data_IF_659162256704
#
_entry.id   IF_659162256704
#
_cell.length_a   1.000
_cell.length_b   1.000
_cell.length_c   1.000
_cell.angle_alpha   90.00
_cell.angle_beta   90.00
_cell.angle_gamma   90.00
#
_symmetry.space_group_name_H-M   'P 1'
#
loop_
_entity.id
_entity.type
_entity.pdbx_description
1 polymer ?
#
# COMPACT_ATOMS: atom_id res chain seq x y z
N UNK A 1 12.06 10.90 7.81
CA UNK A 1 12.33 11.71 6.32
C UNK A 1 12.03 11.00 5.50
N UNK A 2 12.07 11.78 4.17
CA UNK A 2 11.80 10.79 2.90
C UNK A 2 12.67 11.29 2.28
N UNK A 3 13.26 10.30 1.08
CA UNK A 3 14.16 10.51 -0.10
C UNK A 3 13.45 10.61 -1.03
N UNK A 4 13.65 12.18 -1.91
CA UNK A 4 12.41 12.07 -2.96
C UNK A 4 13.51 13.37 -3.77
N UNK A 5 12.36 13.52 -4.74
CA UNK A 5 13.07 14.51 -5.85
C UNK A 5 11.51 15.51 -5.88
N UNK A 6 11.72 17.09 -6.63
CA UNK A 6 10.58 17.86 -6.64
C UNK A 6 11.12 18.57 -7.76
N UNK A 7 10.17 18.79 -8.85
CA UNK A 7 10.66 19.59 -10.18
C UNK A 7 9.56 20.41 -10.69
N UNK A 8 10.21 21.94 -10.97
CA UNK A 8 9.13 22.77 -12.07
C UNK A 8 9.87 23.02 -13.16
N UNK A 9 9.47 23.25 -13.82
CA UNK A 9 9.81 23.52 -15.48
C UNK A 9 8.29 24.37 -16.37
N UNK A 10 8.93 24.72 -17.52
CA UNK A 10 7.89 24.57 -18.86
C UNK A 10 7.55 23.94 -19.98
N UNK A 11 6.60 23.65 -20.55
CA UNK A 11 6.12 22.59 -21.76
C UNK A 11 5.39 23.51 -22.58
N UNK A 12 5.51 23.06 -23.68
CA UNK A 12 4.74 23.76 -25.03
C UNK A 12 3.14 23.59 -24.79
N UNK A 13 2.99 22.29 -24.24
CA UNK A 13 1.83 21.97 -23.76
C UNK A 13 1.32 20.35 -23.16
N UNK A 14 0.11 20.47 -22.47
CA UNK A 14 0.19 18.66 -22.24
C UNK A 14 -0.04 17.51 -23.32
N UNK A 15 -0.13 18.00 -24.42
CA UNK A 15 -0.37 16.84 -25.32
C UNK A 15 0.95 16.08 -26.03
N UNK A 16 1.60 17.48 -26.25
CA UNK A 16 3.51 17.50 -26.28
C UNK A 16 3.80 16.50 -25.39
N UNK A 17 3.82 16.98 -23.79
CA UNK A 17 4.14 16.28 -22.63
C UNK A 17 3.73 14.80 -22.86
N UNK A 18 2.21 14.24 -22.63
CA UNK A 18 1.78 13.00 -22.80
C UNK A 18 2.39 12.59 -23.54
N UNK A 19 2.71 12.71 -25.15
CA UNK A 19 2.84 11.39 -26.11
C UNK A 19 4.76 11.07 -25.90
N UNK A 20 5.28 12.34 -25.23
CA UNK A 20 6.63 11.89 -25.33
C UNK A 20 6.69 11.47 -23.92
N UNK A 21 5.98 11.38 -22.72
CA UNK A 21 5.88 10.57 -21.50
C UNK A 21 5.47 8.90 -22.20
N UNK A 22 4.37 9.29 -22.86
CA UNK A 22 3.91 7.42 -23.88
C UNK A 22 4.95 6.95 -23.77
N UNK A 23 6.05 7.48 -24.97
CA UNK A 23 7.37 7.07 -25.80
C UNK A 23 8.37 6.65 -24.60
N UNK A 24 8.38 7.26 -23.75
CA UNK A 24 9.32 7.12 -22.51
C UNK A 24 8.93 5.43 -21.85
N UNK A 25 7.19 5.61 -21.54
CA UNK A 25 6.67 4.45 -20.87
C UNK A 25 6.89 2.80 -21.47
N UNK A 26 6.52 3.48 -22.74
CA UNK A 26 6.33 1.89 -23.68
C UNK A 26 8.42 1.59 -23.74
N UNK A 27 9.27 2.24 -23.84
CA UNK A 27 10.86 1.96 -24.24
C UNK A 27 11.42 1.47 -22.45
N UNK A 28 10.55 2.17 -21.43
CA UNK A 28 11.00 1.43 -20.15
C UNK A 28 10.08 -0.01 -19.75
N UNK A 29 9.42 -0.37 -20.20
CA UNK A 29 7.95 -0.94 -19.78
C UNK A 29 7.33 -0.91 -18.42
N UNK A 30 6.68 1.19 -18.25
CA UNK A 30 6.60 1.45 -17.01
C UNK A 30 5.11 1.70 -17.85
N UNK A 31 3.98 2.02 -16.60
CA UNK A 31 2.61 2.42 -17.00
C UNK A 31 2.53 3.63 -17.04
N UNK A 32 1.58 4.44 -17.98
CA UNK A 32 1.54 5.74 -17.99
C UNK A 32 -0.13 6.10 -17.97
N UNK A 33 -0.54 6.88 -16.63
CA UNK A 33 -1.67 7.58 -16.73
C UNK A 33 -2.26 9.14 -17.45
N UNK A 34 -2.67 9.29 -17.88
CA UNK A 34 -3.07 10.94 -18.15
C UNK A 34 -4.17 11.57 -17.97
N UNK A 35 -4.20 12.26 -17.47
CA UNK A 35 -6.21 12.97 -17.06
C UNK A 35 -5.87 14.58 -17.50
N UNK A 36 -6.75 15.13 -17.03
CA UNK A 36 -6.75 16.61 -17.68
C UNK A 36 -5.84 17.66 -17.17
N UNK A 37 -5.50 17.32 -16.07
CA UNK A 37 -4.59 17.75 -15.26
C UNK A 37 -3.56 17.60 -15.11
N UNK A 38 -3.11 16.53 -15.19
CA UNK A 38 -1.05 15.96 -15.21
C UNK A 38 -1.12 14.57 -15.55
N UNK A 39 -0.51 13.82 -15.43
CA UNK A 39 0.08 12.51 -15.53
C UNK A 39 1.09 12.22 -14.75
N UNK A 40 0.90 10.47 -14.49
CA UNK A 40 1.82 10.04 -13.63
C UNK A 40 2.31 8.94 -14.17
N UNK A 41 3.92 8.89 -14.39
CA UNK A 41 4.45 7.40 -14.90
C UNK A 41 4.78 6.42 -13.25
N UNK A 42 4.41 5.57 -13.47
CA UNK A 42 4.78 4.05 -12.91
C UNK A 42 5.92 3.45 -13.29
N UNK A 43 6.74 4.22 -12.31
CA UNK A 43 8.33 2.67 -12.83
C UNK A 43 8.20 1.84 -12.07
N UNK A 44 7.83 1.45 -10.88
CA UNK A 44 7.57 -0.06 -10.11
C UNK A 44 6.36 0.81 -8.59
N UNK A 45 5.87 -0.79 -8.08
CA UNK A 45 5.28 -0.81 -7.08
C UNK A 45 5.65 0.15 -5.90
N UNK A 46 5.21 0.33 -5.12
CA UNK A 46 5.55 1.33 -3.47
C UNK A 46 5.70 2.54 -3.85
N UNK A 47 4.41 2.79 -4.67
CA UNK A 47 4.71 4.94 -4.87
C UNK A 47 6.13 5.48 -5.90
N UNK A 48 6.46 4.23 -6.34
CA UNK A 48 7.41 3.86 -7.11
C UNK A 48 7.04 5.13 -8.74
N UNK A 49 6.16 5.94 -8.25
CA UNK A 49 6.06 7.02 -9.61
C UNK A 49 6.48 8.41 -9.47
N UNK A 50 6.29 8.82 -10.71
CA UNK A 50 6.64 9.82 -11.30
C UNK A 50 5.52 11.12 -11.30
N UNK A 51 4.89 11.74 -10.76
CA UNK A 51 3.88 12.25 -10.68
C UNK A 51 4.04 13.70 -11.36
N UNK A 52 3.12 14.41 -12.31
CA UNK A 52 3.70 15.65 -13.09
C UNK A 52 2.09 16.39 -13.13
N UNK A 53 1.81 17.59 -12.66
CA UNK A 53 0.94 18.53 -12.69
C UNK A 53 1.03 19.38 -13.82
N UNK A 54 0.12 19.90 -14.24
CA UNK A 54 0.23 21.36 -15.37
C UNK A 54 -0.75 22.10 -15.39
N UNK A 55 -0.61 23.50 -15.57
CA UNK A 55 -1.47 24.48 -15.83
C UNK A 55 -1.22 25.65 -16.55
N UNK A 56 -2.07 26.20 -17.33
CA UNK A 56 -1.57 27.31 -18.66
C UNK A 56 -1.39 28.44 -17.64
N UNK A 57 0.00 29.26 -18.97
CA UNK A 57 0.50 29.99 -18.15
C UNK A 57 -0.77 31.25 -17.56
N UNK A 58 -0.04 33.15 -17.29
CA UNK A 58 -1.12 33.56 -16.96
C UNK A 58 -1.27 34.33 -17.91
N UNK A 59 -1.07 34.28 -19.68
CA UNK A 59 -1.36 35.08 -20.39
C UNK A 59 -1.74 33.85 -21.65
N UNK A 60 -2.96 33.82 -22.59
CA UNK A 60 -2.73 32.19 -23.52
C UNK A 60 -1.60 32.28 -24.42
N UNK A 61 -0.52 33.05 -24.55
CA UNK A 61 0.25 33.14 -25.29
C UNK A 61 1.81 32.28 -24.22
N UNK A 62 1.14 32.40 -22.86
CA UNK A 62 2.78 32.20 -22.29
C UNK A 62 2.92 30.66 -22.23
N UNK A 63 3.90 30.07 -21.99
CA UNK A 63 4.03 28.40 -21.76
C UNK A 63 3.54 27.44 -20.89
N UNK A 64 2.89 26.79 -21.21
CA UNK A 64 2.67 25.89 -19.84
C UNK A 64 3.46 25.37 -18.65
N UNK A 65 2.91 25.73 -17.42
CA UNK A 65 3.83 25.72 -16.20
C UNK A 65 3.57 24.24 -15.76
N UNK A 66 4.88 23.08 -15.27
CA UNK A 66 4.50 22.20 -15.42
C UNK A 66 5.01 21.68 -13.70
N UNK A 67 4.69 20.95 -12.07
CA UNK A 67 5.56 20.49 -11.69
C UNK A 67 5.52 19.58 -11.57
N UNK A 68 5.96 18.30 -10.26
CA UNK A 68 6.42 16.84 -10.52
C UNK A 68 6.76 17.08 -8.96
N UNK A 69 7.08 15.55 -8.93
CA UNK A 69 7.48 14.62 -7.33
C UNK A 69 7.89 13.29 -7.62
N UNK A 70 8.57 12.60 -7.38
CA UNK A 70 8.90 11.39 -7.28
C UNK A 70 9.35 11.46 -5.39
N UNK A 71 8.76 10.46 -4.82
CA UNK A 71 9.26 9.95 -3.86
C UNK A 71 9.88 8.74 -3.92
N UNK A 72 11.43 8.20 -3.54
CA UNK A 72 11.99 6.99 -3.50
C UNK A 72 11.79 6.19 -2.62
N UNK A 73 12.15 6.55 -1.41
CA UNK A 73 12.65 5.93 0.11
C UNK A 73 11.69 4.38 0.03
N UNK A 74 10.89 4.06 -0.06
CA UNK A 74 9.98 2.39 -0.39
C UNK A 74 10.61 1.83 -1.28
N UNK A 75 10.89 2.33 -2.63
CA UNK A 75 11.02 1.85 -3.79
C UNK A 75 13.27 1.79 -4.04
N UNK A 76 14.02 2.41 -3.16
CA UNK A 76 14.90 2.75 -3.26
C UNK A 76 15.63 3.33 -4.10
N UNK A 77 16.95 3.37 -4.24
CA UNK A 77 17.82 4.34 -5.17
C UNK A 77 17.64 4.33 -6.98
N UNK A 78 17.53 2.83 -6.90
CA UNK A 78 17.57 2.24 -8.77
C UNK A 78 16.38 3.17 -9.14
N UNK A 79 14.89 3.10 -8.14
CA UNK A 79 13.72 4.17 -8.48
C UNK A 79 14.22 5.69 -9.10
N UNK A 80 15.16 6.00 -7.80
CA UNK A 80 15.51 8.00 -8.03
C UNK A 80 16.47 7.66 -9.14
N UNK A 81 17.07 7.03 -9.30
CA UNK A 81 17.57 6.90 -10.74
C UNK A 81 16.57 7.11 -11.81
N UNK A 82 16.16 6.36 -12.11
CA UNK A 82 15.39 6.48 -12.93
C UNK A 82 14.19 7.17 -13.29
N UNK A 83 13.75 7.96 -11.97
CA UNK A 83 12.93 9.04 -12.42
C UNK A 83 13.79 10.78 -12.45
N UNK A 84 15.62 10.22 -12.36
CA UNK A 84 15.99 11.22 -12.66
C UNK A 84 16.43 11.39 -14.47
N UNK A 85 16.27 10.03 -14.85
CA UNK A 85 16.97 9.85 -16.09
C UNK A 85 15.71 9.72 -16.74
N UNK A 86 14.18 9.86 -16.67
CA UNK A 86 12.82 9.90 -17.21
C UNK A 86 12.95 11.63 -17.48
N UNK A 87 12.79 12.09 -16.27
CA UNK A 87 12.91 14.05 -16.47
C UNK A 87 13.95 14.56 -17.78
N UNK A 88 15.21 13.46 -17.96
CA UNK A 88 16.14 14.39 -18.99
C UNK A 88 15.58 13.97 -20.32
N UNK A 89 14.76 13.11 -20.12
CA UNK A 89 13.93 12.30 -21.70
C UNK A 89 12.43 13.44 -22.00
N UNK A 90 11.99 14.03 -21.35
CA UNK A 90 10.59 14.34 -21.34
C UNK A 90 11.49 16.29 -21.64
N UNK A 91 10.57 16.89 -22.44
CA UNK A 91 10.58 17.87 -23.30
C UNK A 91 9.68 18.99 -22.51
N UNK A 92 10.79 19.52 -21.44
CA UNK A 92 10.55 20.18 -20.28
C UNK A 92 11.38 21.20 -20.13
N UNK A 93 11.06 22.44 -20.37
CA UNK A 93 12.14 23.69 -20.76
C UNK A 93 12.47 24.22 -19.04
N UNK A 94 13.70 24.98 -18.73
CA UNK A 94 14.13 25.56 -18.20
C UNK A 94 13.46 24.67 -16.47
N UNK A 95 14.05 23.12 -16.90
CA UNK A 95 13.46 22.87 -15.71
C UNK A 95 14.46 22.84 -14.09
N UNK A 96 13.62 22.71 -13.28
CA UNK A 96 14.34 22.90 -12.13
C UNK A 96 14.03 21.57 -11.11
N UNK A 97 15.21 21.12 -10.72
CA UNK A 97 15.13 20.32 -9.85
C UNK A 97 15.61 20.33 -8.06
N UNK A 98 14.86 19.80 -7.15
CA UNK A 98 14.88 19.93 -5.97
C UNK A 98 15.19 18.62 -5.77
N UNK A 99 16.54 18.22 -5.59
CA UNK A 99 16.91 16.86 -5.47
C UNK A 99 17.71 16.60 -4.20
N UNK A 100 16.96 16.18 -3.09
CA UNK A 100 17.57 15.66 -1.71
C UNK A 100 18.95 14.80 -1.73
N UNK A 101 19.42 14.16 -2.35
CA UNK A 101 20.27 13.52 -2.68
C UNK A 101 21.06 13.88 -3.78
N UNK A 102 21.21 15.03 -4.64
CA UNK A 102 21.74 15.57 -5.48
C UNK A 102 22.17 14.97 -5.93
N UNK A 103 21.93 13.80 -7.05
CA UNK A 103 22.05 13.18 -7.80
C UNK A 103 21.81 13.96 -9.42
N UNK A 104 21.02 14.81 -9.34
CA UNK A 104 20.17 15.30 -10.97
C UNK A 104 21.49 15.80 -11.30
N UNK A 105 21.84 16.46 -10.47
CA UNK A 105 23.60 17.33 -10.44
C UNK A 105 25.08 16.35 -10.63
N UNK A 106 24.92 15.46 -9.93
CA UNK A 106 26.29 15.18 -9.82
C UNK A 106 26.37 13.54 -10.55
N UNK A 107 25.09 12.50 -10.76
CA UNK A 107 25.22 11.53 -11.56
C UNK A 107 25.85 10.65 -10.90
N UNK A 108 26.75 10.68 -9.85
CA UNK A 108 27.49 9.52 -8.99
C UNK A 108 26.14 8.73 -8.05
N UNK A 109 25.70 7.28 -8.44
CA UNK A 109 24.96 6.43 -8.46
C UNK A 109 25.16 5.85 -7.06
N UNK A 110 26.76 5.26 -6.76
CA UNK A 110 26.99 4.80 -5.79
C UNK A 110 27.32 5.55 -4.46
N UNK A 111 27.09 7.03 -4.58
CA UNK A 111 27.55 8.15 -3.94
C UNK A 111 26.71 8.39 -2.97
N UNK A 112 25.05 8.68 -4.21
CA UNK A 112 23.69 8.58 -4.07
C UNK A 112 23.10 7.45 -2.81
N UNK A 113 23.78 5.79 -3.20
CA UNK A 113 23.29 5.11 -2.25
C UNK A 113 24.05 5.01 -0.79
N UNK A 114 24.93 5.33 -0.69
CA UNK A 114 26.01 5.48 0.48
C UNK A 114 25.67 6.56 1.40
N UNK A 115 25.74 7.49 0.99
CA UNK A 115 24.89 8.94 1.59
C UNK A 115 23.94 9.24 1.85
N UNK A 116 22.83 8.57 1.32
CA UNK A 116 21.43 9.36 1.35
C UNK A 116 20.60 7.64 1.94
N UNK A 117 20.62 6.71 1.38
CA UNK A 117 19.59 5.42 0.95
C UNK A 117 19.90 4.25 2.42
N UNK A 118 21.79 4.35 2.26
CA UNK A 118 22.47 3.57 3.58
C UNK A 118 22.12 4.32 4.82
N UNK A 119 22.35 5.72 4.82
CA UNK A 119 22.58 6.81 5.84
C UNK A 119 21.04 6.15 6.26
N UNK A 120 20.28 6.87 5.66
CA UNK A 120 18.91 6.63 6.11
C UNK A 120 18.02 5.28 6.54
N UNK A 121 18.67 4.11 6.05
CA UNK A 121 18.46 2.48 6.50
C UNK A 121 19.06 2.33 7.87
N UNK A 122 20.63 2.99 7.81
CA UNK A 122 21.00 2.65 9.13
C UNK A 122 20.42 3.70 10.31
N UNK A 123 19.74 4.43 9.88
CA UNK A 123 19.42 5.15 11.25
C UNK A 123 18.06 4.46 11.44
N UNK A 124 17.22 3.70 10.40
CA UNK A 124 16.17 2.98 11.07
C UNK A 124 16.95 1.82 11.57
N UNK A 125 17.55 1.44 11.43
CA UNK A 125 17.61 -0.15 11.78
C UNK A 125 18.48 0.24 13.51
N UNK A 126 19.33 1.22 13.95
CA UNK A 126 18.92 1.64 15.20
C UNK A 126 18.15 2.28 16.04
N UNK A 127 16.94 3.11 15.60
CA UNK A 127 15.63 3.02 15.71
C UNK A 127 15.31 1.56 16.54
N UNK A 128 15.48 0.74 15.29
CA UNK A 128 14.48 -0.84 15.45
C UNK A 128 15.24 -1.52 16.49
N UNK A 129 16.56 -1.45 16.17
CA UNK A 129 17.79 -2.17 17.79
C UNK A 129 17.37 -1.42 18.76
N UNK A 130 17.14 -0.10 19.57
CA UNK A 130 16.74 0.42 20.62
C UNK A 130 15.45 -0.11 21.03
N UNK A 131 14.09 -0.28 20.23
CA UNK A 131 13.10 -0.75 20.50
C UNK A 131 12.75 -2.49 20.46
N UNK A 132 14.14 -2.96 20.06
CA UNK A 132 13.91 -4.66 20.28
C UNK A 132 13.88 -4.93 21.84
N UNK A 133 13.50 -5.89 22.00
CA UNK A 133 12.94 -6.41 22.88
C UNK A 133 12.07 -5.72 24.56
N UNK A 134 11.81 -4.66 23.85
CA UNK A 134 10.53 -3.90 24.90
C UNK A 134 9.14 -4.28 24.09
N UNK A 135 9.10 -5.31 23.93
CA UNK A 135 7.36 -5.27 23.31
C UNK A 135 6.72 -4.00 22.47
N UNK A 136 7.55 -3.47 21.88
CA UNK A 136 6.98 -2.62 21.24
C UNK A 136 6.15 -3.41 19.70
N UNK A 137 4.74 -2.73 19.64
CA UNK A 137 4.19 -3.49 18.56
C UNK A 137 3.19 -2.25 17.84
N UNK A 138 2.96 -2.28 16.73
CA UNK A 138 2.08 -1.67 15.55
C UNK A 138 3.20 -0.82 14.91
N UNK A 139 4.86 -1.31 14.78
CA UNK A 139 5.45 -0.38 14.16
C UNK A 139 5.82 -1.24 12.52
N UNK A 140 5.66 0.12 11.76
CA UNK A 140 5.34 0.33 10.22
C UNK A 140 6.02 1.09 9.77
N UNK A 141 6.82 0.85 8.58
CA UNK A 141 7.73 1.78 7.68
C UNK A 141 7.40 1.51 6.28
N UNK A 142 7.08 2.69 5.98
CA UNK A 142 6.84 2.94 4.13
C UNK A 142 5.96 1.82 4.36
N UNK A 143 4.53 1.88 4.90
CA UNK A 143 3.14 1.16 5.08
C UNK A 143 2.23 2.31 4.78
N UNK A 144 1.92 1.88 4.00
CA UNK A 144 0.37 2.45 3.57
C UNK A 144 -1.11 2.80 4.66
N UNK A 145 -0.97 3.33 5.62
CA UNK A 145 -1.78 3.20 6.68
C UNK A 145 -3.66 3.64 5.91
N UNK A 146 -3.48 4.22 5.15
CA UNK A 146 -4.92 3.79 4.86
C UNK A 146 -5.75 2.87 4.37
N UNK A 147 -4.94 1.91 4.08
CA UNK A 147 -5.66 0.73 3.44
C UNK A 147 -5.52 -0.84 4.35
N UNK A 148 -4.50 -0.67 5.28
CA UNK A 148 -5.18 -1.86 6.49
C UNK A 148 -4.23 -1.47 7.52
N UNK A 149 -3.98 -2.02 8.21
CA UNK A 149 -3.39 -2.68 9.24
C UNK A 149 -2.82 -3.86 9.76
N UNK A 150 -1.66 -4.82 9.61
CA UNK A 150 -0.96 -6.04 9.76
C UNK A 150 -1.30 -6.28 10.87
N UNK A 151 -1.81 -7.25 11.58
CA UNK A 151 -1.58 -8.40 12.85
C UNK A 151 -0.62 -7.22 13.58
N UNK A 152 -0.95 -7.20 14.59
CA UNK A 152 0.32 -6.06 15.74
C UNK A 152 0.85 -7.07 16.71
N UNK A 153 1.46 -7.58 16.13
CA UNK A 153 2.85 -8.62 16.79
C UNK A 153 3.82 -7.84 17.56
N UNK A 154 3.97 -7.89 18.66
CA UNK A 154 5.25 -7.70 19.85
C UNK A 154 6.58 -7.63 18.92
N UNK A 155 7.30 -6.88 18.87
CA UNK A 155 9.05 -6.77 18.40
C UNK A 155 9.15 -7.11 17.23
N UNK A 156 8.47 -6.74 16.29
CA UNK A 156 8.34 -6.75 14.72
C UNK A 156 8.06 -5.87 14.10
N UNK A 157 8.45 -5.55 12.70
CA UNK A 157 8.40 -4.21 12.40
C UNK A 157 7.70 -4.17 11.11
N UNK A 158 6.93 -3.89 9.76
CA UNK A 158 6.01 -4.30 8.79
C UNK A 158 6.60 -3.25 8.13
N UNK A 159 7.40 -4.01 6.94
CA UNK A 159 7.35 -3.09 6.02
C UNK A 159 6.96 -3.57 4.61
N UNK A 160 7.09 -2.48 3.39
CA UNK A 160 6.63 -3.05 1.85
C UNK A 160 7.32 -4.87 1.46
N UNK A 161 8.14 -4.97 2.49
CA UNK A 161 8.80 -6.74 1.57
C UNK A 161 8.91 -7.36 2.53
N UNK A 162 7.86 -7.35 3.71
CA UNK A 162 7.13 -8.18 4.55
C UNK A 162 7.46 -7.53 5.76
N UNK A 163 7.01 -9.05 7.26
CA UNK A 163 7.63 -8.33 8.21
C UNK A 163 8.97 -8.81 8.75
N UNK A 164 9.48 -7.92 9.74
CA UNK A 164 10.75 -8.34 10.04
C UNK A 164 10.83 -8.49 11.64
N UNK A 165 11.63 -8.64 12.77
CA UNK A 165 12.05 -8.93 14.01
C UNK A 165 12.65 -7.35 13.86
N UNK A 166 12.53 -6.72 15.06
CA UNK A 166 13.66 -5.42 15.38
C UNK A 166 14.44 -5.61 15.51
N UNK A 167 15.01 -6.82 16.12
CA UNK A 167 17.08 -7.45 16.26
C UNK A 167 17.19 -7.81 14.73
N UNK A 168 16.35 -8.41 13.93
CA UNK A 168 16.99 -9.58 12.91
C UNK A 168 17.12 -8.39 12.48
N UNK A 169 17.20 -6.79 12.14
CA UNK A 169 17.42 -5.75 10.76
C UNK A 169 19.03 -5.53 11.52
N UNK A 170 19.39 -5.22 12.66
CA UNK A 170 20.80 -5.21 12.93
C UNK A 170 21.55 -6.23 13.16
N UNK A 171 20.90 -7.60 13.20
CA UNK A 171 21.82 -8.74 12.94
C UNK A 171 22.16 -8.74 11.37
N UNK A 172 20.90 -8.75 10.61
CA UNK A 172 21.33 -8.63 9.43
C UNK A 172 22.76 -7.57 8.42
N UNK A 173 22.93 -6.64 9.29
CA UNK A 173 23.88 -5.28 9.36
C UNK A 173 24.98 -5.79 9.63
N UNK A 174 24.86 -6.41 10.52
CA UNK A 174 26.44 -6.92 11.47
C UNK A 174 27.00 -8.07 10.84
N UNK A 175 26.11 -8.87 10.59
CA UNK A 175 26.61 -10.28 9.60
C UNK A 175 27.04 -9.99 8.38
N UNK A 176 25.98 -9.60 7.70
CA UNK A 176 26.34 -9.70 5.93
C UNK A 176 26.60 -7.66 5.47
N UNK A 177 26.36 -7.26 6.39
CA UNK A 177 26.75 -5.79 5.90
C UNK A 177 25.21 -5.22 5.25
N UNK A 178 25.54 -3.24 5.42
CA UNK A 178 24.23 -2.68 4.88
C UNK A 178 23.76 -2.90 3.19
N UNK A 179 24.35 -3.34 2.67
CA UNK A 179 24.28 -3.49 1.31
C UNK A 179 23.24 -4.93 1.45
N UNK A 180 23.35 -6.07 1.82
CA UNK A 180 23.08 -7.07 2.18
C UNK A 180 21.32 -6.93 2.48
N UNK A 181 21.04 -5.66 3.73
CA UNK A 181 20.43 -5.60 4.18
C UNK A 181 19.59 -4.40 3.18
N UNK A 182 20.20 -3.67 1.98
CA UNK A 182 19.45 -2.92 1.54
C UNK A 182 18.63 -3.46 0.54
N UNK A 183 19.27 -4.63 -0.25
CA UNK A 183 18.56 -5.14 -0.93
C UNK A 183 17.89 -6.39 -0.61
N UNK A 184 17.34 -6.58 1.02
CA UNK A 184 15.86 -7.01 0.87
C UNK A 184 14.98 -5.72 1.52
N UNK A 185 15.69 -5.27 1.65
CA UNK A 185 14.19 -3.43 2.42
C UNK A 185 14.03 -3.12 1.30
N UNK A 186 14.57 -2.43 0.32
CA UNK A 186 14.09 -1.89 -0.91
C UNK A 186 13.81 -2.35 -1.97
N UNK A 187 13.02 -2.25 -2.43
CA UNK A 187 12.34 -2.86 -3.78
C UNK A 187 13.30 -2.93 -4.86
N UNK A 188 14.12 -1.93 -5.38
CA UNK A 188 15.19 -1.52 -6.32
C UNK A 188 16.31 -0.47 -5.88
N UNK A 189 17.67 -1.59 -5.41
CA UNK A 189 18.64 -1.12 -4.67
C UNK A 189 19.68 -1.26 -5.21
N UNK A 190 19.47 -1.98 -6.75
CA UNK A 190 20.38 -2.16 -8.20
C UNK A 190 20.72 -0.75 -8.45
N UNK A 191 21.48 -0.55 -9.90
CA UNK A 191 21.43 0.74 -10.74
C UNK A 191 20.33 0.17 -11.91
N UNK A 192 19.99 -1.16 -12.13
CA UNK A 192 19.68 -1.84 -12.62
C UNK A 192 18.61 -2.57 -12.76
N UNK A 193 17.42 -3.05 -13.54
CA UNK A 193 16.53 -3.84 -12.75
C UNK A 193 17.30 -5.81 -13.07
N UNK A 194 18.02 -5.61 -11.80
CA UNK A 194 18.36 -7.13 -11.93
C UNK A 194 17.84 -7.96 -11.17
N UNK A 195 18.19 -9.57 -10.62
CA UNK A 195 17.98 -10.35 -10.15
C UNK A 195 17.04 -10.00 -8.64
N UNK A 196 17.72 -9.42 -8.23
CA UNK A 196 17.16 -8.98 -6.72
C UNK A 196 15.88 -7.89 -6.94
N UNK A 197 15.37 -6.80 -8.02
CA UNK A 197 14.93 -6.30 -8.33
C UNK A 197 13.27 -6.82 -8.44
N UNK A 198 13.49 -8.04 -9.46
CA UNK A 198 12.50 -9.04 -10.33
C UNK A 198 12.04 -9.62 -8.69
N UNK A 199 12.81 -10.30 -8.32
CA UNK A 199 12.63 -11.06 -7.01
C UNK A 199 11.52 -10.33 -5.52
N UNK A 200 12.05 -8.96 -5.30
CA UNK A 200 12.28 -8.14 -4.99
C UNK A 200 10.01 -7.75 -5.10
N UNK A 201 10.49 -7.27 -6.42
CA UNK A 201 8.67 -7.00 -7.15
C UNK A 201 7.97 -7.93 -6.80
N UNK A 202 8.17 -9.52 -7.09
CA UNK A 202 7.35 -10.48 -6.53
C UNK A 202 7.15 -10.73 -5.02
N UNK A 203 8.07 -10.99 -4.26
CA UNK A 203 7.83 -10.44 -2.87
C UNK A 203 6.37 -9.46 -2.37
N UNK A 204 7.00 -7.89 -3.09
CA UNK A 204 6.40 -7.41 -2.76
C UNK A 204 4.61 -7.22 -3.43
N UNK A 205 4.39 -8.06 -4.39
CA UNK A 205 3.34 -8.51 -5.08
C UNK A 205 2.84 -9.29 -3.69
N UNK A 206 3.62 -10.86 -3.69
CA UNK A 206 2.86 -11.53 -2.41
C UNK A 206 2.34 -10.89 -1.29
N UNK A 207 3.03 -9.73 -0.82
CA UNK A 207 2.64 -9.08 0.53
C UNK A 207 1.43 -7.96 0.35
N UNK A 208 1.78 -7.44 -0.68
CA UNK A 208 0.02 -6.49 -1.17
C UNK A 208 -0.46 -6.18 -1.62
N UNK A 209 -0.31 -7.51 -2.77
CA UNK A 209 -1.76 -7.97 -2.92
C UNK A 209 -2.23 -9.30 -2.85
N UNK A 210 -1.41 -10.65 -2.63
CA UNK A 210 -1.77 -11.23 -2.10
C UNK A 210 -2.06 -11.71 -0.82
N UNK A 211 -1.13 -10.92 0.15
CA UNK A 211 -0.55 -10.85 1.44
C UNK A 211 -0.01 -12.23 1.98
N UNK A 212 0.43 -12.31 0.95
CA UNK A 212 0.91 -14.49 1.11
C UNK A 212 -0.20 -15.72 1.42
N UNK A 213 -1.23 -14.90 0.81
CA UNK A 213 -2.39 -15.80 0.84
C UNK A 213 -2.94 -15.47 -1.03
N UNK A 214 -2.23 -15.88 -1.83
CA UNK A 214 -2.35 -16.10 -3.13
C UNK A 214 -4.02 -16.59 -3.64
N UNK A 215 -4.92 -16.19 -4.36
CA UNK A 215 -5.94 -16.00 -4.86
C UNK A 215 -6.03 -16.38 -6.54
N UNK A 216 -7.42 -17.38 -6.83
CA UNK A 216 -7.50 -17.03 -8.74
C UNK A 216 -8.74 -16.82 -9.03
N UNK A 217 -9.76 -16.33 -7.96
CA UNK A 217 -10.98 -16.12 -8.01
C UNK A 217 -11.48 -14.66 -9.07
N UNK A 218 -10.32 -14.03 -9.52
CA UNK A 218 -10.84 -12.81 -10.48
C UNK A 218 -9.24 -13.04 -11.63
N UNK A 219 -9.83 -12.01 -12.72
CA UNK A 219 -8.98 -12.02 -13.84
C UNK A 219 -7.70 -11.08 -13.13
N UNK A 220 -8.09 -10.24 -11.93
CA UNK A 220 -6.87 -9.70 -11.56
C UNK A 220 -5.58 -10.28 -10.70
N UNK A 221 -6.78 -11.36 -9.99
CA UNK A 221 -6.25 -12.46 -9.48
C UNK A 221 -5.05 -13.20 -10.03
N UNK A 222 -5.44 -13.95 -11.13
CA UNK A 222 -4.84 -14.33 -12.40
C UNK A 222 -3.59 -13.56 -12.77
N UNK A 223 -3.72 -12.24 -13.19
CA UNK A 223 -2.64 -11.26 -13.64
C UNK A 223 -1.84 -11.04 -12.41
N UNK A 224 -2.13 -11.21 -11.29
CA UNK A 224 -0.92 -10.58 -9.93
C UNK A 224 -0.30 -12.20 -10.73
N UNK A 225 -1.03 -13.08 -10.01
CA UNK A 225 -0.43 -14.54 -10.54
C UNK A 225 0.50 -14.43 -11.19
N UNK A 226 0.54 -14.34 -12.49
CA UNK A 226 1.08 -14.35 -13.86
C UNK A 226 2.43 -13.54 -13.49
N UNK A 227 2.25 -12.54 -13.06
CA UNK A 227 2.96 -11.26 -12.79
C UNK A 227 3.84 -11.77 -11.86
N UNK A 228 3.65 -12.57 -10.86
CA UNK A 228 4.87 -12.76 -9.79
C UNK A 228 5.61 -14.56 -10.42
N UNK A 229 4.93 -15.11 -10.64
CA UNK A 229 5.67 -16.52 -11.69
C UNK A 229 6.71 -15.68 -12.46
N UNK A 230 6.20 -15.22 -13.41
CA UNK A 230 7.38 -14.33 -14.71
C UNK A 230 8.40 -13.61 -13.78
N UNK A 231 8.11 -12.95 -12.71
CA UNK A 231 9.41 -12.01 -12.26
C UNK A 231 10.55 -13.15 -11.39
N UNK A 232 9.96 -14.39 -10.51
CA UNK A 232 10.78 -14.94 -9.93
C UNK A 232 11.74 -16.07 -10.86
N UNK A 233 10.63 -16.04 -11.95
CA UNK A 233 11.75 -17.11 -12.96
C UNK A 233 12.26 -16.33 -14.11
N UNK A 234 12.37 -15.01 -14.05
CA UNK A 234 13.33 -13.81 -14.36
C UNK A 234 14.18 -14.31 -13.47
N UNK A 235 14.25 -13.71 -12.26
CA UNK A 235 15.34 -13.35 -11.64
C UNK A 235 15.85 -14.73 -11.03
N UNK A 236 15.36 -16.28 -11.43
CA UNK A 236 16.38 -17.11 -10.99
C UNK A 236 17.12 -17.48 -12.54
N UNK A 237 16.84 -16.68 -13.99
CA UNK A 237 17.20 -16.98 -14.99
C UNK A 237 18.96 -15.72 -14.72
N UNK A 238 18.34 -14.88 -14.42
CA UNK A 238 19.39 -13.25 -13.80
C UNK A 238 20.19 -13.87 -13.10
N UNK A 239 20.37 -14.61 -12.19
CA UNK A 239 20.90 -15.08 -11.03
C UNK A 239 20.03 -16.54 -9.86
N UNK A 240 20.85 -17.48 -10.65
CA UNK A 240 20.30 -18.56 -10.45
C UNK A 240 20.71 -19.36 -8.69
N UNK A 241 21.89 -18.72 -8.06
CA UNK A 241 22.42 -18.88 -6.96
C UNK A 241 21.46 -17.54 -5.88
N UNK A 242 20.53 -16.71 -5.94
CA UNK A 242 19.69 -15.95 -4.99
C UNK A 242 18.44 -16.72 -4.80
N UNK A 243 18.69 -16.11 -3.15
CA UNK A 243 17.38 -17.30 -2.53
C UNK A 243 16.27 -16.50 -2.93
N UNK A 244 15.08 -17.39 -3.35
CA UNK A 244 13.98 -17.14 -3.82
C UNK A 244 12.48 -17.77 -2.93
N UNK A 245 11.33 -17.14 -2.77
CA UNK A 245 10.37 -17.46 -2.14
C UNK A 245 9.35 -18.66 -2.69
N UNK A 246 10.37 -20.19 -2.31
CA UNK A 246 10.05 -21.01 -3.26
C UNK A 246 8.83 -21.64 -3.12
N UNK A 247 8.28 -21.79 -1.95
CA UNK A 247 6.86 -22.26 -1.54
C UNK A 247 5.93 -21.76 -1.31
N UNK A 248 5.99 -20.25 -2.04
CA UNK A 248 5.12 -19.13 -2.25
C UNK A 248 4.82 -19.64 -3.97
N UNK A 249 6.21 -19.67 -4.19
CA UNK A 249 6.29 -19.85 -6.18
C UNK A 249 5.41 -20.91 -6.70
N UNK A 250 5.41 -22.08 -5.55
CA UNK A 250 4.98 -23.32 -5.95
C UNK A 250 3.31 -23.58 -5.66
N UNK A 251 2.82 -22.45 -4.05
CA UNK A 251 1.73 -21.92 -4.63
C UNK A 251 0.98 -21.50 -5.66
N UNK A 252 1.57 -20.70 -5.96
CA UNK A 252 1.27 -19.37 -6.98
C UNK A 252 1.10 -20.56 -8.55
N UNK A 253 2.18 -21.18 -8.24
CA UNK A 253 2.23 -22.24 -10.09
C UNK A 253 0.77 -23.27 -9.59
N UNK A 254 0.83 -24.15 -8.73
CA UNK A 254 -0.61 -24.49 -8.46
C UNK A 254 -1.94 -23.92 -8.61
N UNK A 255 -1.96 -22.82 -8.14
CA UNK A 255 -3.17 -21.95 -8.38
C UNK A 255 -3.44 -21.68 -9.74
N UNK A 256 -2.55 -21.31 -10.53
CA UNK A 256 -2.02 -20.83 -12.03
C UNK A 256 -2.48 -22.15 -12.92
N UNK A 257 -2.56 -23.66 -12.27
CA UNK A 257 -2.39 -24.08 -13.18
C UNK A 257 -1.07 -24.91 -14.01
N UNK A 258 0.29 -24.07 -13.15
CA UNK A 258 1.42 -24.21 -14.18
C UNK A 258 2.50 -24.83 -13.32
N UNK A 259 3.06 -26.16 -14.63
CA UNK A 259 4.45 -26.88 -13.58
C UNK A 259 5.33 -25.97 -13.13
N UNK A 260 5.46 -25.77 -11.84
CA UNK A 260 7.14 -25.14 -11.35
C UNK A 260 8.71 -25.52 -12.30
N UNK A 261 8.96 -24.54 -13.12
CA UNK A 261 9.81 -24.77 -13.76
C UNK A 261 11.56 -24.15 -12.94
N UNK A 262 11.61 -23.72 -11.90
CA UNK A 262 12.50 -23.06 -11.24
C UNK A 262 13.03 -24.48 -10.34
N UNK A 263 14.54 -24.93 -11.23
CA UNK A 263 15.27 -25.70 -10.53
C UNK A 263 15.65 -25.73 -9.45
N UNK A 264 15.63 -27.11 -8.56
CA UNK A 264 16.29 -27.02 -7.17
C UNK A 264 17.21 -25.86 -6.91
N UNK A 265 17.08 -25.06 -5.81
CA UNK A 265 18.12 -23.91 -5.83
C UNK A 265 17.63 -22.99 -4.05
N UNK A 266 18.73 -22.01 -4.04
CA UNK A 266 18.56 -21.84 -2.45
C UNK A 266 17.05 -20.94 -2.20
N UNK A 267 16.48 -21.11 -0.96
CA UNK A 267 14.97 -21.10 -0.82
C UNK A 267 15.27 -19.68 0.24
N UNK A 268 14.92 -18.68 0.09
CA UNK A 268 14.35 -17.51 1.13
C UNK A 268 13.44 -18.47 2.51
N UNK A 269 14.18 -17.66 3.29
CA UNK A 269 13.35 -18.23 4.38
C UNK A 269 12.39 -17.16 4.93
N UNK A 270 10.97 -17.99 4.73
CA UNK A 270 10.34 -17.42 4.95
C UNK A 270 9.21 -17.03 6.39
N UNK A 271 10.43 -17.18 7.45
CA UNK A 271 9.92 -17.56 8.92
C UNK A 271 9.26 -16.29 9.24
N UNK A 272 9.20 -15.32 8.79
CA UNK A 272 9.05 -13.54 9.00
C UNK A 272 7.90 -13.40 7.71
N UNK A 273 7.49 -14.32 6.76
CA UNK A 273 6.30 -14.09 5.86
C UNK A 273 5.47 -14.56 6.04
N UNK A 274 5.23 -14.72 7.29
CA UNK A 274 3.33 -14.93 7.61
C UNK A 274 2.37 -14.52 6.46
N UNK A 275 1.67 -15.16 6.00
CA UNK A 275 0.25 -14.36 5.27
C UNK A 275 -0.15 -13.97 6.16
N UNK A 276 -0.21 -12.83 6.56
CA UNK A 276 -1.01 -12.04 7.51
C UNK A 276 -3.05 -12.21 6.72
N UNK A 277 -2.84 -12.37 5.31
CA UNK A 277 -3.95 -12.77 5.13
C UNK A 277 -4.83 -14.52 5.49
N UNK A 278 -3.88 -15.23 5.81
CA UNK A 278 -4.43 -16.41 6.30
C UNK A 278 -4.96 -16.71 7.47
N UNK A 279 -4.69 -15.53 8.10
CA UNK A 279 -5.65 -14.75 9.40
C UNK A 279 -6.47 -13.86 9.30
N UNK A 280 -7.12 -13.24 10.33
CA UNK A 280 -7.82 -11.75 9.84
C UNK A 280 -7.02 -10.53 10.19
N UNK A 281 -7.10 -9.71 9.23
CA UNK A 281 -7.01 -8.56 8.81
C UNK A 281 -7.63 -7.12 9.03
N UNK A 282 -7.03 -6.20 10.11
CA UNK A 282 -7.67 -5.29 10.66
C UNK A 282 -6.85 -3.98 9.43
N UNK A 283 -8.66 -4.03 8.88
CA UNK A 283 -8.66 -2.39 7.92
C UNK A 283 -8.64 -1.05 8.64
N UNK A 284 -7.78 -0.60 8.23
CA UNK A 284 -7.86 1.33 9.05
C UNK A 284 -8.34 2.13 7.99
N UNK A 285 -9.80 2.93 8.54
CA UNK A 285 -10.44 3.75 7.89
C UNK A 285 -10.63 5.08 8.89
N UNK A 286 -9.36 5.97 8.50
CA UNK A 286 -9.17 6.87 9.66
C UNK A 286 -8.88 6.29 10.89
N UNK A 287 -9.73 6.78 12.06
CA UNK A 287 -10.41 6.28 13.17
C UNK A 287 -10.38 4.66 13.13
N UNK A 288 -11.41 4.35 12.47
CA UNK A 288 -12.10 2.93 12.23
C UNK A 288 -10.92 1.98 12.03
N UNK A 289 -11.43 0.83 12.98
CA UNK A 289 -10.33 0.01 12.96
C UNK A 289 -11.64 -1.51 12.36
N UNK A 290 -11.41 -1.80 11.44
CA UNK A 290 -12.92 -3.37 11.52
C UNK A 290 -11.99 -4.78 11.14
N UNK A 291 -11.72 -5.42 11.68
CA UNK A 291 -11.04 -6.49 11.36
C UNK A 291 -11.98 -7.54 10.48
N UNK A 292 -11.72 -8.41 9.27
CA UNK A 292 -12.23 -9.18 8.39
C UNK A 292 -11.23 -10.71 8.51
N UNK A 293 -11.87 -12.14 7.89
CA UNK A 293 -11.33 -12.59 8.04
C UNK A 293 -10.39 -12.35 6.40
N UNK A 294 -8.89 -13.41 6.72
CA UNK A 294 -7.86 -12.55 5.17
C UNK A 294 -8.62 -13.18 3.51
N UNK A 295 -9.52 -13.57 3.59
CA UNK A 295 -10.17 -13.32 2.24
C UNK A 295 -10.75 -12.50 1.80
N UNK A 296 -10.87 -11.88 2.68
CA UNK A 296 -11.69 -10.19 1.85
C UNK A 296 -10.96 -9.87 1.53
N UNK A 297 -11.29 -9.24 -0.19
CA UNK A 297 -10.31 -7.94 -0.64
C UNK A 297 -11.15 -6.64 -0.89
N UNK A 298 -10.35 -5.95 -0.86
CA UNK A 298 -10.66 -4.34 -0.47
C UNK A 298 -11.17 -3.85 -1.92
N UNK A 299 -12.14 -3.39 -2.09
CA UNK A 299 -11.99 -2.32 -3.48
C UNK A 299 -12.91 -0.81 -3.06
N UNK A 300 -12.62 0.43 -4.04
CA UNK A 300 -13.02 1.09 -4.22
C UNK A 300 -14.59 1.31 -4.81
N UNK A 301 -15.71 1.04 -4.35
CA UNK A 301 -16.89 1.33 -5.20
C UNK A 301 -17.28 2.28 -5.34
N UNK A 302 -17.27 3.09 -6.84
CA UNK A 302 -17.83 4.45 -6.99
C UNK A 302 -19.23 4.83 -7.99
N UNK A 303 -19.53 5.31 -7.56
CA UNK A 303 -20.89 5.78 -8.14
C UNK A 303 -21.10 7.57 -8.40
N UNK A 304 -22.19 8.04 -9.11
CA UNK A 304 -22.17 9.26 -9.37
C UNK A 304 -22.01 10.81 -8.19
N UNK A 305 -22.52 10.04 -6.84
CA UNK A 305 -22.28 10.93 -6.06
C UNK A 305 -21.66 10.63 -4.76
N UNK A 306 -20.76 9.66 -5.17
CA UNK A 306 -19.71 9.26 -4.42
C UNK A 306 -19.03 7.94 -4.45
N UNK A 307 -19.04 7.09 -2.93
CA UNK A 307 -18.46 5.69 -3.31
C UNK A 307 -18.23 5.20 -2.00
N UNK A 308 -17.86 3.91 -1.13
CA UNK A 308 -17.93 3.38 -0.70
C UNK A 308 -16.22 2.48 -0.58
N UNK A 309 -15.78 1.98 1.17
CA UNK A 309 -15.08 1.07 0.59
C UNK A 309 -15.41 -0.57 0.68
N UNK A 310 -15.57 -0.95 0.02
CA UNK A 310 -16.59 -2.51 -0.25
C UNK A 310 -15.18 -3.27 0.37
N UNK A 311 -15.65 -4.50 0.77
CA UNK A 311 -14.98 -5.98 1.14
C UNK A 311 -15.79 -6.87 0.77
N UNK A 312 -15.16 -7.50 0.07
CA UNK A 312 -16.14 -8.92 -0.45
C UNK A 312 -14.90 -9.93 -0.45
N UNK A 313 -15.47 -11.64 0.00
CA UNK A 313 -14.34 -12.81 -0.39
C UNK A 313 -14.84 -13.26 -1.46
N UNK A 314 -16.07 -12.54 -2.27
CA UNK A 314 -16.57 -13.71 -3.49
C UNK A 314 -16.72 -14.83 -3.56
N UNK A 315 -17.72 -15.24 -2.13
CA UNK A 315 -18.68 -16.23 -1.58
C UNK A 315 -19.71 -15.84 -1.48
N UNK A 316 -20.90 -16.63 -2.16
CA UNK A 316 -22.31 -16.24 -1.97
C UNK A 316 -22.85 -15.92 -0.80
N UNK A 317 -22.13 -17.04 0.26
CA UNK A 317 -22.92 -16.96 1.69
C UNK A 317 -21.54 -15.84 2.61
N UNK A 318 -21.08 -15.49 2.33
CA UNK A 318 -20.11 -14.43 3.26
C UNK A 318 -20.63 -12.97 3.07
N UNK A 319 -20.41 -12.46 3.97
CA UNK A 319 -21.15 -11.31 3.94
C UNK A 319 -20.41 -9.90 3.24
N UNK A 320 -21.15 -9.12 2.39
CA UNK A 320 -20.65 -8.10 1.60
C UNK A 320 -20.49 -6.56 2.65
N UNK A 321 -19.21 -6.28 2.88
CA UNK A 321 -19.37 -4.95 3.92
C UNK A 321 -18.97 -4.14 3.11
N UNK A 322 -19.82 -2.70 3.09
CA UNK A 322 -19.15 -1.43 2.94
C UNK A 322 -19.26 -0.31 3.52
N UNK A 323 -18.68 0.41 3.80
CA UNK A 323 -18.28 1.39 4.90
C UNK A 323 -18.21 2.86 3.91
N UNK A 324 -19.07 4.01 4.67
CA UNK A 324 -18.55 5.16 3.99
C UNK A 324 -18.65 5.89 5.44
N UNK A 325 -17.52 6.65 5.33
CA UNK A 325 -17.04 7.60 6.35
C UNK A 325 -17.76 9.30 5.82
N UNK A 326 -17.89 10.06 7.00
CA UNK A 326 -19.12 11.41 7.08
C UNK A 326 -18.04 12.31 8.39
N UNK A 327 -17.78 13.11 7.60
CA UNK A 327 -17.48 13.98 8.96
C UNK A 327 -18.41 15.43 9.38
N UNK A 328 -18.31 15.75 10.69
CA UNK A 328 -19.39 16.63 10.72
C UNK A 328 -18.74 18.16 10.48
N UNK A 329 -19.24 19.22 10.11
CA UNK A 329 -18.62 20.51 9.51
C UNK A 329 -17.99 21.30 10.97
N UNK A 330 -18.98 21.13 11.94
CA UNK A 330 -18.60 21.39 13.53
C UNK A 330 -18.60 20.59 14.22
N UNK A 331 -18.28 20.35 15.25
CA UNK A 331 -17.98 19.68 17.10
C UNK A 331 -17.62 17.90 16.42
N UNK A 332 -18.92 17.27 17.16
CA UNK A 332 -18.63 16.11 17.67
C UNK A 332 -19.88 15.29 16.87
N UNK A 333 -18.99 14.33 15.72
CA UNK A 333 -20.04 13.07 15.16
C UNK A 333 -21.36 12.85 16.02
N UNK A 334 -22.57 12.69 15.77
CA UNK A 334 -23.98 12.35 16.06
C UNK A 334 -24.39 11.11 15.41
N UNK A 335 -24.71 10.23 15.98
CA UNK A 335 -25.81 9.44 15.32
C UNK A 335 -26.71 9.56 14.38
N UNK A 336 -27.41 8.66 13.47
CA UNK A 336 -28.42 9.36 12.61
C UNK A 336 -29.66 8.44 12.87
N UNK A 337 -30.90 9.34 12.77
CA UNK A 337 -32.11 7.78 12.76
C UNK A 337 -32.03 6.63 12.08
N UNK A 338 -31.17 6.57 11.13
CA UNK A 338 -31.29 5.35 10.60
C UNK A 338 -31.44 4.18 11.17
N UNK A 339 -31.32 3.89 12.34
CA UNK A 339 -31.24 2.88 12.86
C UNK A 339 -33.04 2.37 13.59
N UNK A 340 -33.34 3.49 13.47
CA UNK A 340 -34.44 3.43 14.73
C UNK A 340 -35.77 2.38 13.64
N UNK A 341 -35.72 2.15 12.68
CA UNK A 341 -36.55 0.95 12.05
C UNK A 341 -36.00 -0.24 11.82
N UNK A 342 -34.95 -0.64 12.41
CA UNK A 342 -34.26 -1.93 12.21
C UNK A 342 -34.50 -2.89 13.65
N UNK A 343 -34.69 -4.41 13.54
CA UNK A 343 -34.48 -5.07 14.36
C UNK A 343 -32.88 -5.13 15.19
N UNK A 344 -33.04 -5.79 16.53
CA UNK A 344 -32.21 -5.87 17.60
C UNK A 344 -31.35 -4.61 17.56
N UNK A 345 -31.51 -3.50 17.83
CA UNK A 345 -30.62 -2.53 18.21
C UNK A 345 -30.17 -2.03 18.68
N UNK A 346 -28.92 -2.57 18.98
CA UNK A 346 -27.96 -2.72 20.38
C UNK A 346 -26.59 -1.53 20.20
N UNK A 347 -26.13 -0.88 21.31
CA UNK A 347 -24.91 -0.05 21.52
C UNK A 347 -24.21 -0.29 22.24
N UNK A 348 -23.38 0.36 22.17
CA UNK A 348 -22.14 0.23 23.36
C UNK A 348 -21.04 1.41 23.12
N UNK A 349 -20.10 1.72 24.24
CA UNK A 349 -19.31 2.79 24.49
C UNK A 349 -17.94 2.35 23.74
N UNK A 350 -16.93 2.62 23.01
CA UNK A 350 -16.00 2.33 22.30
C UNK A 350 -14.73 3.27 23.52
N UNK A 351 -13.43 2.93 23.67
CA UNK A 351 -12.43 3.66 23.86
C UNK A 351 -12.32 5.18 23.06
N UNK A 352 -12.87 6.39 22.61
CA UNK A 352 -12.92 7.23 21.68
C UNK A 352 -13.87 7.40 20.81
N UNK A 353 -14.81 6.55 21.53
CA UNK A 353 -16.11 6.94 20.47
C UNK A 353 -17.15 5.95 21.10
N UNK A 354 -18.61 5.93 20.01
CA UNK A 354 -19.41 4.83 20.60
C UNK A 354 -19.87 4.01 19.14
N UNK A 355 -20.68 3.12 19.49
CA UNK A 355 -21.30 2.19 18.08
C UNK A 355 -22.69 1.86 18.43
N UNK A 356 -23.61 1.89 17.45
CA UNK A 356 -25.00 1.43 17.49
C UNK A 356 -25.35 0.19 16.35
N UNK A 357 -25.25 -0.42 16.56
CA UNK A 357 -25.95 -1.16 15.06
C UNK A 357 -27.41 -2.49 15.59
N UNK A 358 -28.09 -2.43 14.24
CA UNK A 358 -28.92 -3.46 14.08
C UNK A 358 -29.38 -4.10 12.69
N UNK A 359 -30.08 -4.68 12.44
CA UNK A 359 -30.43 -5.88 11.47
C UNK A 359 -32.01 -5.09 10.76
N UNK A 360 -32.18 -5.96 9.39
CA UNK A 360 -33.39 -5.75 8.40
C UNK A 360 -33.37 -6.47 7.20
N UNK A 361 -34.27 -6.86 7.12
CA UNK A 361 -34.53 -7.92 5.95
C UNK A 361 -34.78 -6.93 4.74
N UNK A 362 -34.01 -7.38 3.65
CA UNK A 362 -33.90 -6.64 2.53
C UNK A 362 -34.39 -7.72 1.32
N UNK A 363 -35.16 -6.68 0.42
CA UNK A 363 -35.19 -7.61 -1.02
C UNK A 363 -33.95 -6.64 -2.08
N UNK A 364 -33.43 -7.92 -2.76
CA UNK A 364 -32.44 -7.68 -3.88
C UNK A 364 -33.19 -8.48 -5.40
N UNK A 365 -33.36 -8.11 -5.97
CA UNK A 365 -33.93 -8.91 -7.40
C UNK A 365 -35.23 -9.91 -6.92
N UNK A 366 -35.94 -10.24 -6.00
CA UNK A 366 -36.89 -10.81 -5.69
C UNK A 366 -36.17 -11.61 -4.83
N UNK A 367 -34.74 -11.72 -3.89
CA UNK A 367 -34.81 -12.79 -3.40
C UNK A 367 -34.85 -12.22 -2.08
N UNK A 368 -34.88 -12.59 -0.57
CA UNK A 368 -34.41 -12.12 0.80
C UNK A 368 -33.12 -12.16 0.95
N UNK A 369 -32.48 -11.01 1.68
CA UNK A 369 -31.28 -10.55 1.79
C UNK A 369 -31.61 -9.93 3.54
N UNK A 370 -29.89 -10.29 4.67
CA UNK A 370 -30.14 -9.96 5.75
C UNK A 370 -29.18 -8.77 6.10
N UNK A 371 -29.15 -7.74 5.84
CA UNK A 371 -28.58 -6.46 6.02
C UNK A 371 -28.59 -5.82 7.25
N UNK A 372 -27.10 -6.24 8.41
CA UNK A 372 -26.87 -5.28 9.34
C UNK A 372 -26.21 -3.84 8.39
N UNK A 373 -26.91 -2.68 9.40
CA UNK A 373 -26.58 -1.26 9.73
C UNK A 373 -25.86 -1.14 10.79
N UNK A 374 -24.59 -0.44 10.93
CA UNK A 374 -23.70 -0.29 11.98
C UNK A 374 -23.34 1.51 11.87
N UNK A 375 -23.28 2.38 12.99
CA UNK A 375 -22.71 3.26 12.70
C UNK A 375 -22.01 3.36 14.18
N UNK A 376 -20.67 3.82 13.77
CA UNK A 376 -19.41 4.22 14.68
C UNK A 376 -19.11 5.98 14.86
N UNK A 377 -19.24 6.45 15.62
CA UNK A 377 -18.54 7.73 15.87
C UNK A 377 -17.70 7.90 16.79
N UNK A 378 -17.03 8.37 16.26
CA UNK A 378 -14.95 8.76 16.45
C UNK A 378 -14.82 10.83 16.21
N UNK A 379 -14.97 10.71 17.50
CA UNK A 379 -15.28 12.62 17.51
C UNK A 379 -16.05 12.95 16.54
N UNK A 380 -15.22 14.09 15.07
CA UNK A 380 -16.28 14.34 14.42
C UNK A 380 -16.41 13.51 13.21
N UNK A 381 -16.08 12.25 13.22
CA UNK A 381 -16.21 11.65 12.13
C UNK A 381 -17.38 10.40 12.24
N UNK A 382 -18.37 10.11 11.50
CA UNK A 382 -19.27 8.88 11.48
C UNK A 382 -19.08 8.03 10.61
N UNK A 383 -19.01 6.84 10.74
CA UNK A 383 -18.96 5.83 9.90
C UNK A 383 -20.29 5.21 9.71
N UNK A 384 -20.37 5.09 8.65
CA UNK A 384 -21.73 4.14 8.31
C UNK A 384 -21.20 3.08 7.27
N UNK A 385 -21.26 1.59 8.49
CA UNK A 385 -20.95 0.01 7.67
C UNK A 385 -22.16 -0.65 7.61
N UNK A 386 -22.56 -0.90 6.32
CA UNK A 386 -23.32 -1.77 5.96
C UNK A 386 -22.77 -3.30 5.69
N UNK A 387 -23.31 -4.55 6.26
CA UNK A 387 -22.80 -6.30 6.21
C UNK A 387 -24.23 -6.60 5.50
N UNK A 388 -24.25 -7.26 4.21
CA UNK A 388 -25.28 -8.00 3.53
C UNK A 388 -25.16 -9.09 3.48
N UNK A 389 -25.46 -10.20 3.86
CA UNK A 389 -25.58 -11.72 3.80
C UNK A 389 -27.13 -12.22 3.21
N UNK A 390 -26.63 -13.66 2.32
CA UNK A 390 -27.90 -13.93 1.79
C UNK A 390 -29.21 -15.12 2.83
N UNK A 391 -28.48 -15.08 3.95
CA UNK A 391 -29.28 -15.99 4.89
C UNK A 391 -29.23 -15.36 6.31
N UNK A 392 -29.82 -15.71 7.50
CA UNK A 392 -29.57 -15.34 9.08
C UNK A 392 -28.57 -15.91 9.43
N UNK A 393 -27.83 -16.87 8.93
CA UNK A 393 -26.46 -17.75 9.70
C UNK A 393 -25.68 -16.36 9.80
N UNK A 394 -25.48 -15.67 8.41
CA UNK A 394 -24.39 -14.48 8.52
C UNK A 394 -24.60 -13.53 9.58
N UNK A 395 -25.57 -13.38 10.13
CA UNK A 395 -25.97 -12.12 11.26
C UNK A 395 -25.35 -12.57 12.11
N UNK A 396 -25.03 -13.76 12.68
CA UNK A 396 -24.06 -13.97 13.64
C UNK A 396 -22.67 -13.61 13.28
N UNK A 397 -21.89 -13.89 12.19
CA UNK A 397 -20.62 -13.01 11.75
C UNK A 397 -20.88 -12.19 11.52
N UNK A 398 -21.70 -11.66 11.21
CA UNK A 398 -21.69 -10.01 11.33
C UNK A 398 -21.48 -9.61 12.62
N UNK A 399 -22.45 -10.03 13.58
CA UNK A 399 -22.18 -9.73 15.03
C UNK A 399 -21.06 -9.65 15.49
N UNK A 400 -20.50 -10.85 15.27
CA UNK A 400 -18.87 -11.35 15.68
C UNK A 400 -17.64 -10.14 15.34
N UNK A 401 -18.21 -9.86 13.95
CA UNK A 401 -17.44 -8.60 13.27
C UNK A 401 -17.33 -7.20 14.02
N UNK A 402 -18.58 -6.49 13.65
CA UNK A 402 -19.36 -5.63 15.04
C UNK A 402 -18.92 -5.54 16.23
N UNK A 403 -18.80 -6.82 16.74
CA UNK A 403 -18.27 -6.90 18.29
C UNK A 403 -16.27 -6.78 17.83
N UNK A 404 -16.09 -6.53 17.20
CA UNK A 404 -14.40 -6.49 17.28
C UNK A 404 -13.80 -5.13 16.12
N UNK A 405 -15.11 -4.02 16.34
CA UNK A 405 -14.58 -2.71 15.52
C UNK A 405 -14.19 -2.10 17.18
N UNK A 406 -13.26 -1.14 16.63
CA UNK A 406 -12.59 -0.44 17.53
C UNK A 406 -12.04 0.79 17.03
N UNK A 407 -11.96 1.80 18.02
CA UNK A 407 -11.45 2.98 17.33
C UNK A 407 -9.78 3.62 17.91
N UNK A 408 -9.51 4.07 17.32
CA UNK A 408 -7.84 4.80 17.69
C UNK A 408 -8.03 6.43 17.45
N UNK A 409 -8.33 7.02 19.26
CA UNK A 409 -8.08 8.31 19.14
C UNK A 409 -6.69 8.58 19.11
N UNK A 410 -6.85 9.68 18.31
CA UNK A 410 -5.13 10.52 17.55
C UNK A 410 -4.52 11.14 18.90
N UNK A 411 -4.20 10.75 20.09
CA UNK A 411 -3.68 11.69 21.26
C UNK A 411 -2.24 11.33 20.73
N UNK A 412 -1.62 10.66 19.71
CA UNK A 412 0.16 10.68 19.64
C UNK A 412 -0.22 11.50 17.98
N UNK A 413 -1.07 12.16 17.57
CA UNK A 413 -0.44 12.98 16.59
C UNK A 413 0.03 14.35 17.28
N UNK A 414 -0.40 14.90 18.41
CA UNK A 414 -0.26 16.21 18.95
C UNK A 414 1.55 16.27 19.41
N UNK A 415 1.70 15.35 19.99
CA UNK A 415 3.26 15.12 20.57
C UNK A 415 4.38 15.21 19.41
N UNK A 416 3.94 14.76 18.65
CA UNK A 416 4.82 14.34 17.24
C UNK A 416 5.03 16.17 16.30
N UNK A 417 4.25 17.22 16.82
CA UNK A 417 4.46 18.40 16.30
C UNK A 417 4.38 19.11 16.62
N UNK A 418 4.48 19.05 18.21
CA UNK A 418 5.20 20.40 19.39
C UNK A 418 6.78 19.71 19.71
N UNK A 419 7.11 19.34 19.20
CA UNK A 419 8.74 19.09 19.20
C UNK A 419 9.47 19.12 18.44
N UNK A 420 8.94 20.29 17.27
CA UNK A 420 9.35 20.71 15.74
C UNK A 420 9.18 21.92 16.13
N UNK A 421 9.17 23.14 17.04
CA UNK A 421 8.56 24.03 16.84
C UNK A 421 9.50 24.64 18.91
N UNK A 422 10.72 23.88 18.81
CA UNK A 422 11.52 24.70 20.05
C UNK A 422 13.23 24.49 19.72
#
# INVERSE_FOLDING_TARGET
MSIGLTFTGRIEGPAALAEAAKILAEQRGCSLSVNRTGLRLELCPLGGQLNMLWRPGEAPEDPWLVRGECVSTPAGAGLHRAAVELLDGLPIRRLAVEDETGFFRHRNFQRMKEEHFYTWLRTLVEVCARESGKGVSGMQLCWDLGQYAPEDIPDTVVTPMGRFRLSELADMVERDGIEALAGRFFLWNGRTQDARFYRNRAINALWEHCCFAPSSRSQEDEAVNAAILDDLERAAKLDPSLPLPRASYEEVCALAGREPVLADGPALEEEFSPGYRKGPVTHALGALRLTLPGGYLYRWEQWDSGGAHLWTDGGSDSPIWRVNAYHAREGEAQFTDSLNALHGVEGRELRGGALRWGWREIQEDGEPLYQAVCEVIAGPALYLLTATCTGPEGLGQIAQTIGGISVVTNTARRETVQTQKE
#
